data_IF_202259731518
#
_entry.id   IF_202259731518
#
_cell.length_a   1.000
_cell.length_b   1.000
_cell.length_c   1.000
_cell.angle_alpha   90.00
_cell.angle_beta   90.00
_cell.angle_gamma   90.00
#
_symmetry.space_group_name_H-M   'P 1'
#
loop_
_entity.id
_entity.type
_entity.pdbx_description
1 polymer ?
#
# COMPACT_ATOMS: atom_id res chain seq x y z
N UNK A 1 34.50 -8.38 -26.28
CA UNK A 1 32.87 -7.64 -26.40
C UNK A 1 32.90 -6.31 -26.96
N UNK A 2 32.85 -5.55 -27.93
CA UNK A 2 32.73 -4.34 -28.21
C UNK A 2 31.20 -3.96 -27.64
N UNK A 3 31.17 -3.14 -26.55
CA UNK A 3 30.17 -2.52 -25.93
C UNK A 3 29.32 -1.57 -26.79
N UNK A 4 27.80 -2.40 -27.52
CA UNK A 4 27.60 -1.71 -28.33
C UNK A 4 27.31 0.27 -28.09
N UNK A 5 27.80 0.57 -28.96
CA UNK A 5 26.83 2.47 -28.49
C UNK A 5 25.89 2.64 -27.77
N UNK A 6 24.84 1.93 -28.14
CA UNK A 6 23.75 1.79 -27.76
C UNK A 6 23.52 1.45 -26.36
N UNK A 7 24.23 0.16 -26.03
CA UNK A 7 24.23 -0.16 -24.31
C UNK A 7 25.33 1.23 -23.65
N UNK A 8 26.06 1.68 -23.82
CA UNK A 8 26.35 2.83 -23.46
C UNK A 8 25.25 3.70 -23.41
N UNK A 9 24.34 4.46 -23.89
CA UNK A 9 23.45 4.81 -23.81
C UNK A 9 22.24 4.71 -22.51
N UNK A 10 22.34 3.55 -22.52
CA UNK A 10 21.15 2.73 -21.92
C UNK A 10 21.71 2.75 -20.53
N UNK A 11 22.92 2.71 -20.32
CA UNK A 11 23.63 2.29 -19.15
C UNK A 11 23.68 3.75 -18.40
N UNK A 12 23.85 4.89 -19.41
CA UNK A 12 23.77 6.43 -19.12
C UNK A 12 22.60 6.71 -18.73
N UNK A 13 21.46 6.63 -19.37
CA UNK A 13 20.44 7.19 -18.87
C UNK A 13 19.59 6.03 -17.76
N UNK A 14 20.14 4.77 -17.78
CA UNK A 14 19.38 4.00 -16.45
C UNK A 14 20.18 4.61 -15.33
N UNK A 15 21.89 4.80 -15.55
CA UNK A 15 22.47 5.12 -14.20
C UNK A 15 22.10 6.52 -13.76
N UNK A 16 21.36 7.78 -14.46
CA UNK A 16 21.27 8.92 -13.87
C UNK A 16 19.93 8.86 -13.44
N UNK A 17 18.63 7.80 -13.99
CA UNK A 17 17.54 7.63 -13.25
C UNK A 17 17.78 6.86 -11.70
N UNK A 18 18.56 6.05 -11.55
CA UNK A 18 19.30 5.48 -10.78
C UNK A 18 19.72 5.98 -9.44
N UNK A 19 20.54 7.28 -9.67
CA UNK A 19 21.30 7.97 -8.69
C UNK A 19 19.66 9.23 -8.97
N UNK A 20 19.08 9.63 -9.45
CA UNK A 20 18.21 10.39 -8.87
C UNK A 20 17.05 9.54 -7.93
N UNK A 21 16.92 8.65 -8.23
CA UNK A 21 16.07 7.92 -7.25
C UNK A 21 16.95 7.19 -5.63
N UNK A 22 17.79 7.17 -5.51
CA UNK A 22 18.31 6.59 -4.35
C UNK A 22 19.37 7.84 -3.67
N UNK A 23 19.79 8.87 -4.76
CA UNK A 23 20.61 9.56 -3.78
C UNK A 23 19.92 10.59 -3.11
N UNK A 24 18.44 11.25 -3.08
CA UNK A 24 17.75 11.51 -1.73
C UNK A 24 17.55 11.04 -1.29
N UNK A 25 17.17 9.64 -0.69
CA UNK A 25 16.66 8.51 0.12
C UNK A 25 18.57 8.33 1.16
N UNK A 26 19.72 7.97 0.44
CA UNK A 26 21.15 8.21 0.96
C UNK A 26 21.47 9.41 1.86
N UNK A 27 20.91 10.40 1.40
CA UNK A 27 21.38 12.10 1.41
C UNK A 27 20.46 12.61 3.04
N UNK A 28 19.13 11.92 2.98
CA UNK A 28 18.52 12.09 4.16
C UNK A 28 19.48 11.52 5.07
N UNK A 29 19.57 10.49 5.09
CA UNK A 29 20.66 9.33 6.11
C UNK A 29 21.67 9.91 6.55
N UNK A 30 22.58 10.51 5.43
CA UNK A 30 23.95 10.51 5.45
C UNK A 30 23.68 11.93 6.61
N UNK A 31 23.22 13.24 6.01
CA UNK A 31 23.08 14.26 7.06
C UNK A 31 22.30 13.57 8.31
N UNK A 32 21.19 13.09 7.68
CA UNK A 32 20.77 13.00 9.85
C UNK A 32 22.12 12.26 10.50
N UNK A 33 22.51 11.21 10.11
CA UNK A 33 23.22 10.58 10.81
C UNK A 33 24.76 11.60 11.35
N UNK A 34 25.06 12.22 10.25
CA UNK A 34 26.50 13.11 10.26
C UNK A 34 26.11 14.07 11.10
N UNK A 35 25.11 14.94 11.27
CA UNK A 35 25.14 16.01 11.12
C UNK A 35 24.06 16.51 12.30
N UNK A 36 23.09 15.75 12.18
CA UNK A 36 21.85 15.67 13.31
C UNK A 36 21.54 14.47 14.53
N UNK A 37 22.60 13.71 14.66
CA UNK A 37 22.19 12.79 15.38
C UNK A 37 21.29 12.38 16.66
N UNK A 38 21.87 14.19 17.21
CA UNK A 38 21.04 14.55 18.91
C UNK A 38 19.36 14.27 18.32
N UNK A 39 18.88 15.06 17.11
CA UNK A 39 17.56 15.18 16.98
C UNK A 39 17.18 13.46 16.35
N UNK A 40 17.75 12.80 15.93
CA UNK A 40 17.71 11.39 15.74
C UNK A 40 17.13 11.00 16.75
N UNK A 41 18.06 10.92 17.71
CA UNK A 41 17.97 10.51 18.74
C UNK A 41 16.80 10.19 20.10
N UNK A 42 16.42 12.00 19.89
CA UNK A 42 15.15 12.52 20.65
C UNK A 42 13.88 12.03 19.78
N UNK A 43 14.03 12.47 18.98
CA UNK A 43 12.94 11.60 17.85
C UNK A 43 12.54 10.14 17.84
N UNK A 44 13.97 9.02 18.30
CA UNK A 44 12.93 7.92 17.91
C UNK A 44 12.77 7.62 19.89
N UNK A 45 13.12 8.74 20.49
CA UNK A 45 12.92 8.37 21.72
C UNK A 45 10.99 8.55 22.15
N UNK A 46 10.50 10.12 21.18
CA UNK A 46 9.86 10.62 21.47
C UNK A 46 8.38 9.59 21.36
N UNK A 47 7.94 9.51 22.52
CA UNK A 47 6.33 8.99 22.51
C UNK A 47 5.70 9.25 21.34
N UNK A 48 5.38 10.41 20.98
CA UNK A 48 4.38 11.15 20.24
C UNK A 48 4.80 10.54 18.49
N UNK A 49 6.15 10.30 18.26
CA UNK A 49 6.57 9.60 16.80
C UNK A 49 6.37 8.56 16.77
N UNK A 50 7.09 7.55 18.17
CA UNK A 50 6.71 6.54 18.12
C UNK A 50 5.10 6.20 17.79
N UNK A 51 4.40 6.44 18.68
CA UNK A 51 2.83 6.12 18.12
C UNK A 51 2.01 6.76 16.74
N UNK A 52 2.79 7.89 16.57
CA UNK A 52 2.58 8.30 14.60
C UNK A 52 2.46 6.93 14.27
N UNK A 53 4.60 6.54 14.26
CA UNK A 53 5.12 5.39 13.46
C UNK A 53 4.07 3.97 13.43
N UNK A 54 4.10 4.00 14.60
CA UNK A 54 3.02 2.47 15.23
C UNK A 54 1.86 2.22 14.59
N UNK A 55 0.84 3.94 14.91
CA UNK A 55 -0.76 4.20 13.88
C UNK A 55 -0.37 3.52 12.74
N UNK A 56 0.64 4.17 11.78
CA UNK A 56 0.71 4.29 10.51
C UNK A 56 1.04 2.56 10.01
N UNK A 57 1.32 2.35 10.80
CA UNK A 57 2.43 0.92 10.36
C UNK A 57 0.94 0.03 9.88
N UNK A 58 0.35 -0.06 11.58
CA UNK A 58 -1.13 -0.48 12.33
C UNK A 58 -2.51 -0.10 11.15
N UNK A 59 -2.45 0.79 10.88
CA UNK A 59 -3.61 1.55 10.14
C UNK A 59 -3.33 0.69 8.43
N UNK A 60 -2.03 0.64 7.85
CA UNK A 60 -1.89 -0.08 6.68
C UNK A 60 -1.75 -1.54 6.63
N UNK A 61 -1.78 -2.02 7.65
CA UNK A 61 -1.81 -4.20 7.88
C UNK A 61 -2.99 -4.05 8.12
N UNK A 62 -3.97 -3.28 8.99
CA UNK A 62 -5.67 -3.26 8.48
C UNK A 62 -6.19 -2.71 7.08
N UNK A 63 -5.59 -2.15 6.66
CA UNK A 63 -5.89 -1.65 4.93
C UNK A 63 -5.42 -3.24 4.14
N UNK A 64 -4.71 -3.88 4.65
CA UNK A 64 -4.09 -4.63 4.08
C UNK A 64 -4.98 -5.91 4.35
N UNK A 65 -5.41 -6.52 5.12
CA UNK A 65 -6.46 -7.20 5.82
C UNK A 65 -7.52 -6.94 5.14
N UNK A 66 -8.33 -5.86 4.81
CA UNK A 66 -9.38 -5.58 4.22
C UNK A 66 -9.26 -5.93 2.80
N UNK A 67 -8.34 -4.78 2.13
CA UNK A 67 -8.18 -5.32 0.70
C UNK A 67 -8.03 -6.65 0.27
N UNK A 68 -7.84 -7.91 1.26
CA UNK A 68 -6.85 -9.54 1.22
C UNK A 68 -8.71 -9.79 0.56
N UNK A 69 -9.29 -9.73 2.51
CA UNK A 69 -10.75 -10.03 2.30
C UNK A 69 -11.60 -9.93 1.46
N UNK A 70 -11.62 -8.93 1.04
CA UNK A 70 -12.51 -8.46 -0.28
C UNK A 70 -12.14 -8.29 -1.82
N UNK A 71 -10.97 -7.95 -1.90
CA UNK A 71 -9.59 -7.67 -3.02
C UNK A 71 -9.44 -9.03 -4.07
N UNK A 72 -9.21 -10.26 -2.97
CA UNK A 72 -8.70 -11.35 -3.54
C UNK A 72 -10.37 -12.05 -3.94
N UNK A 73 -11.36 -12.21 -3.73
CA UNK A 73 -12.64 -12.78 -4.17
C UNK A 73 -13.10 -11.83 -5.66
N UNK A 74 -12.85 -10.86 -5.33
CA UNK A 74 -13.29 -9.76 -6.73
C UNK A 74 -12.35 -10.17 -7.34
N UNK A 75 -10.81 -10.50 -7.28
CA UNK A 75 -10.07 -10.61 -8.01
C UNK A 75 -9.93 -12.09 -8.78
N UNK A 76 -10.95 -12.85 -8.35
CA UNK A 76 -11.01 -14.23 -9.35
C UNK A 76 -12.34 -13.90 -9.58
N UNK A 77 -13.52 -13.20 -9.11
CA UNK A 77 -14.27 -13.74 -10.09
C UNK A 77 -14.35 -12.32 -11.34
N UNK A 78 -13.47 -11.42 -11.20
CA UNK A 78 -12.47 -10.74 -12.34
C UNK A 78 -11.78 -11.43 -13.47
N UNK A 79 -11.36 -12.19 -12.66
CA UNK A 79 -10.10 -12.72 -13.96
C UNK A 79 -11.04 -14.58 -13.98
N UNK A 80 -11.88 -14.57 -13.94
CA UNK A 80 -12.89 -16.72 -14.44
C UNK A 80 -14.21 -16.08 -15.18
N UNK A 81 -14.78 -14.49 -14.64
CA UNK A 81 -16.05 -14.56 -15.22
C UNK A 81 -15.67 -13.36 -16.27
N UNK A 82 -16.93 -13.96 -17.66
CA UNK A 82 -16.52 -12.79 -18.48
C UNK A 82 -18.32 -12.38 -18.39
N UNK A 83 -18.22 -11.09 -18.25
CA UNK A 83 -19.86 -10.71 -18.23
C UNK A 83 -19.90 -9.17 -18.80
N UNK A 84 -20.73 -8.72 -19.37
CA UNK A 84 -21.23 -7.37 -20.21
C UNK A 84 -20.81 -6.28 -18.96
N UNK A 85 -20.26 -5.46 -19.17
CA UNK A 85 -19.76 -4.45 -18.15
C UNK A 85 -18.42 -4.65 -17.25
N UNK A 86 -17.33 -5.42 -17.29
CA UNK A 86 -16.50 -6.04 -16.48
C UNK A 86 -15.46 -4.90 -16.79
N UNK A 87 -15.03 -4.61 -17.93
CA UNK A 87 -14.13 -3.16 -18.26
C UNK A 87 -14.40 -1.89 -17.47
N UNK A 88 -16.02 -1.68 -16.83
CA UNK A 88 -16.77 -0.73 -16.57
C UNK A 88 -15.47 -0.71 -14.71
N UNK A 89 -15.69 -2.17 -14.38
CA UNK A 89 -15.77 -2.43 -12.88
C UNK A 89 -14.36 -2.39 -12.68
N UNK A 90 -13.64 -2.87 -13.95
CA UNK A 90 -11.74 -2.77 -13.40
C UNK A 90 -11.96 -1.69 -13.86
N UNK A 91 -12.41 -0.16 -14.72
CA UNK A 91 -11.66 0.80 -14.40
C UNK A 91 -12.18 1.68 -12.79
N UNK A 92 -13.40 1.30 -12.75
CA UNK A 92 -13.85 1.69 -11.27
C UNK A 92 -12.52 1.55 -10.49
N UNK A 93 -12.07 0.18 -10.54
CA UNK A 93 -11.43 -0.37 -9.25
C UNK A 93 -9.75 0.47 -9.57
N UNK A 94 -9.62 0.59 -10.94
CA UNK A 94 -8.62 1.58 -11.02
C UNK A 94 -8.49 3.20 -11.09
N UNK A 95 -9.50 3.76 -11.11
CA UNK A 95 -9.84 5.00 -10.83
C UNK A 95 -9.14 5.99 -9.25
N UNK A 96 -8.86 5.36 -8.26
CA UNK A 96 -8.21 5.88 -6.89
C UNK A 96 -7.01 6.09 -7.80
N UNK A 97 -6.27 5.01 -8.68
CA UNK A 97 -4.95 5.38 -8.92
C UNK A 97 -4.51 6.95 -9.90
N UNK A 98 -5.60 7.09 -10.32
CA UNK A 98 -5.82 8.48 -10.90
C UNK A 98 -5.76 9.67 -10.41
N UNK A 99 -6.93 9.93 -9.38
CA UNK A 99 -7.43 10.59 -8.55
C UNK A 99 -6.34 11.32 -7.78
N UNK A 100 -6.43 12.77 -7.81
CA UNK A 100 -5.22 13.39 -6.91
C UNK A 100 -5.89 13.12 -5.28
N UNK A 101 -4.86 12.94 -4.50
CA UNK A 101 -4.62 12.43 -2.86
C UNK A 101 -5.98 13.28 -2.07
N UNK A 102 -5.74 14.65 -2.28
CA UNK A 102 -7.09 15.91 -1.79
C UNK A 102 -7.96 15.11 -2.62
N UNK A 103 -8.66 15.25 -3.30
CA UNK A 103 -9.97 14.57 -3.69
C UNK A 103 -10.52 13.64 -3.35
N UNK A 104 -9.38 12.64 -3.24
CA UNK A 104 -9.78 11.03 -2.74
C UNK A 104 -10.41 11.63 -0.94
N UNK A 105 -9.63 12.70 -0.23
CA UNK A 105 -10.03 12.56 1.21
C UNK A 105 -11.00 12.70 0.83
N UNK A 106 -11.39 14.42 -0.02
CA UNK A 106 -12.91 15.33 0.11
C UNK A 106 -14.27 14.11 -0.12
N UNK A 107 -13.63 13.61 -1.40
CA UNK A 107 -15.08 12.59 -1.66
C UNK A 107 -15.14 11.52 -0.27
N UNK A 108 -14.04 10.99 0.15
CA UNK A 108 -14.25 10.46 1.21
C UNK A 108 -15.07 10.43 2.16
N UNK A 109 -14.20 11.99 3.07
CA UNK A 109 -15.13 12.34 3.77
C UNK A 109 -16.92 12.89 3.57
N UNK A 110 -17.21 13.09 2.27
CA UNK A 110 -18.24 13.61 1.95
C UNK A 110 -19.80 12.18 2.20
N UNK A 111 -18.53 10.89 2.07
CA UNK A 111 -19.22 9.36 2.48
C UNK A 111 -19.45 8.96 3.64
N UNK A 112 -18.16 9.32 4.04
CA UNK A 112 -17.19 8.69 5.82
C UNK A 112 -17.69 9.58 6.67
N UNK A 113 -17.76 10.83 6.64
CA UNK A 113 -17.81 12.13 7.58
C UNK A 113 -19.48 11.99 8.36
N UNK A 114 -19.58 12.62 9.38
CA UNK A 114 -20.47 12.66 10.38
C UNK A 114 -21.40 12.97 9.59
N UNK A 115 -21.57 14.17 8.67
CA UNK A 115 -22.46 14.59 7.37
C UNK A 115 -22.99 13.71 6.26
N UNK A 116 -22.26 12.46 5.86
CA UNK A 116 -22.22 11.72 4.85
C UNK A 116 -23.14 10.57 4.92
N UNK A 117 -23.35 9.64 3.89
CA UNK A 117 -24.14 9.15 4.27
C UNK A 117 -23.88 7.83 4.47
N UNK A 118 -22.45 7.57 4.54
CA UNK A 118 -22.37 6.41 5.41
C UNK A 118 -22.19 6.81 6.91
N UNK A 119 -21.12 7.61 6.35
CA UNK A 119 -20.62 7.76 8.52
C UNK A 119 -21.66 8.60 9.19
N UNK A 120 -22.74 9.28 8.80
CA UNK A 120 -24.14 9.81 9.74
C UNK A 120 -24.66 8.60 9.86
N UNK A 121 -24.46 7.08 9.14
CA UNK A 121 -25.92 6.70 9.90
C UNK A 121 -24.70 5.75 10.51
N UNK A 122 -23.97 5.64 10.36
CA UNK A 122 -22.83 4.24 10.87
C UNK A 122 -22.45 5.51 12.48
N UNK A 123 -22.54 6.46 12.80
CA UNK A 123 -21.75 7.25 13.43
C UNK A 123 -22.09 6.71 15.34
N UNK A 124 -23.04 6.40 15.23
CA UNK A 124 -23.37 5.95 17.12
C UNK A 124 -22.48 4.55 17.53
N UNK A 125 -21.91 3.80 16.41
CA UNK A 125 -21.10 2.79 16.55
C UNK A 125 -19.91 2.54 15.89
N UNK A 126 -20.19 3.12 14.96
CA UNK A 126 -18.07 3.44 14.39
C UNK A 126 -18.33 4.84 13.47
N UNK A 127 -17.88 5.45 13.88
CA UNK A 127 -16.68 6.75 13.76
C UNK A 127 -15.83 6.55 13.28
N UNK A 128 -15.60 7.89 11.72
CA UNK A 128 -14.62 7.64 10.53
C UNK A 128 -13.75 9.05 10.75
N UNK A 129 -14.18 9.77 11.19
CA UNK A 129 -13.56 11.28 11.49
C UNK A 129 -12.77 11.09 13.29
N UNK A 130 -11.95 11.64 13.19
CA UNK A 130 -10.33 11.61 14.47
C UNK A 130 -10.28 10.25 14.87
N UNK A 131 -10.54 9.46 13.74
CA UNK A 131 -10.57 7.66 14.55
C UNK A 131 -9.80 6.81 13.56
N UNK A 132 -9.48 6.04 13.83
CA UNK A 132 -8.51 4.69 13.26
C UNK A 132 -10.05 4.21 11.89
N UNK A 133 -10.80 3.88 12.09
CA UNK A 133 -11.85 3.56 10.67
C UNK A 133 -11.80 4.09 9.91
N UNK A 134 -11.31 6.18 9.86
CA UNK A 134 -11.16 6.97 8.97
C UNK A 134 -9.38 6.73 8.07
N UNK A 135 -8.64 6.46 9.41
CA UNK A 135 -7.27 6.55 8.48
C UNK A 135 -7.33 4.88 7.63
N UNK A 136 -8.18 3.72 8.18
CA UNK A 136 -7.72 2.71 7.40
C UNK A 136 -8.70 2.99 5.94
N UNK A 137 -9.96 3.51 6.16
CA UNK A 137 -10.87 3.82 5.00
C UNK A 137 -9.91 4.46 3.96
N UNK A 138 -9.27 5.69 4.35
CA UNK A 138 -8.75 6.13 3.32
C UNK A 138 -7.48 5.64 2.89
N UNK A 139 -6.63 4.77 3.84
CA UNK A 139 -5.37 3.73 3.02
C UNK A 139 -5.95 2.65 2.06
N UNK A 140 -7.02 2.32 2.78
CA UNK A 140 -7.78 1.31 1.85
C UNK A 140 -7.99 2.01 0.62
N UNK A 141 -8.79 3.00 0.53
CA UNK A 141 -9.04 2.97 -0.97
C UNK A 141 -8.62 4.05 -1.73
N UNK A 142 -7.00 3.89 -1.80
CA UNK A 142 -5.89 4.21 -2.48
C UNK A 142 -5.07 3.06 -2.55
N UNK A 143 -5.54 2.21 -1.54
CA UNK A 143 -4.38 0.70 -1.78
C UNK A 143 -4.88 -0.19 -2.41
N UNK A 144 -6.02 -0.07 -2.31
CA UNK A 144 -7.40 -1.50 -2.38
C UNK A 144 -6.54 -2.19 -4.29
N UNK A 145 -6.69 -1.17 -5.36
CA UNK A 145 -6.54 -1.36 -6.65
C UNK A 145 -5.21 -2.48 -6.35
N UNK A 146 -4.63 -2.17 -5.94
CA UNK A 146 -3.04 -3.03 -5.83
C UNK A 146 -2.66 -4.28 -5.59
N UNK A 147 -3.70 -4.40 -4.65
CA UNK A 147 -4.31 -6.11 -3.90
C UNK A 147 -5.16 -6.59 -4.89
N UNK A 148 -5.59 -5.99 -5.83
CA UNK A 148 -7.15 -6.60 -7.25
C UNK A 148 -6.23 -6.76 -7.83
N UNK A 149 -5.94 -5.75 -8.39
CA UNK A 149 -4.74 -6.31 -10.08
C UNK A 149 -3.77 -7.45 -9.61
N UNK A 150 -3.06 -7.10 -8.48
CA UNK A 150 -2.08 -8.44 -8.80
C UNK A 150 -2.83 -9.80 -8.32
N UNK A 151 -3.86 -9.74 -7.55
CA UNK A 151 -4.36 -11.17 -7.58
C UNK A 151 -5.14 -11.53 -8.88
N UNK A 152 -5.33 -10.43 -9.45
CA UNK A 152 -6.39 -10.92 -10.66
C UNK A 152 -5.52 -11.69 -11.43
N UNK A 153 -4.16 -11.01 -11.85
CA UNK A 153 -3.40 -11.24 -12.60
C UNK A 153 -2.70 -12.58 -12.02
N UNK A 154 -2.49 -13.15 -10.41
CA UNK A 154 -2.04 -14.27 -10.02
C UNK A 154 -3.08 -15.26 -10.63
N UNK A 155 -4.53 -14.76 -10.04
CA UNK A 155 -5.41 -15.77 -11.05
C UNK A 155 -5.74 -16.30 -12.42
N UNK A 156 -5.89 -15.13 -13.40
CA UNK A 156 -5.04 -14.89 -14.44
C UNK A 156 -3.95 -15.91 -15.27
N UNK A 157 -3.09 -16.27 -14.22
CA UNK A 157 -1.51 -16.98 -14.58
C UNK A 157 -2.10 -18.38 -14.65
N UNK A 158 -3.02 -18.76 -13.72
CA UNK A 158 -3.17 -20.21 -12.78
C UNK A 158 -4.34 -21.08 -14.57
N UNK A 159 -4.01 -21.94 -15.06
CA UNK A 159 -4.77 -22.65 -15.99
C UNK A 159 -5.87 -22.45 -15.44
N UNK A 160 -6.81 -22.77 -16.33
CA UNK A 160 -8.56 -22.95 -15.92
C UNK A 160 -8.73 -24.41 -15.65
N UNK A 161 -7.75 -25.11 -16.53
CA UNK A 161 -8.08 -26.41 -16.88
C UNK A 161 -7.59 -27.36 -15.51
N UNK A 162 -6.87 -27.03 -14.59
CA UNK A 162 -6.58 -27.53 -13.41
C UNK A 162 -7.99 -27.59 -12.49
N UNK A 163 -8.54 -26.47 -12.75
CA UNK A 163 -9.96 -26.06 -11.73
C UNK A 163 -11.01 -27.15 -12.16
N UNK A 164 -11.11 -27.41 -13.65
CA UNK A 164 -12.22 -28.58 -14.30
C UNK A 164 -11.40 -29.96 -13.50
N UNK A 165 -10.17 -30.19 -13.37
CA UNK A 165 -9.62 -31.33 -13.52
C UNK A 165 -10.33 -32.18 -11.72
N UNK A 166 -10.16 -30.76 -10.77
CA UNK A 166 -10.09 -30.82 -9.38
C UNK A 166 -11.48 -31.49 -9.23
N UNK A 167 -12.83 -30.25 -10.22
CA UNK A 167 -13.80 -30.51 -9.99
C UNK A 167 -14.29 -31.96 -10.58
N UNK A 168 -13.87 -32.63 -11.67
CA UNK A 168 -14.08 -33.94 -12.23
C UNK A 168 -13.55 -34.98 -11.03
N UNK A 169 -12.55 -34.27 -10.25
CA UNK A 169 -12.61 -35.27 -9.22
C UNK A 169 -13.31 -35.03 -8.15
N UNK A 170 -14.69 -34.60 -8.01
CA UNK A 170 -15.41 -34.57 -7.33
C UNK A 170 -15.16 -33.14 -6.26
N UNK A 171 -14.41 -32.93 -6.22
CA UNK A 171 -14.35 -31.05 -5.59
C UNK A 171 -14.97 -30.43 -6.09
N UNK A 172 -16.09 -29.68 -5.03
CA UNK A 172 -16.69 -28.14 -5.41
C UNK A 172 -16.11 -27.10 -5.40
N UNK A 173 -16.53 -25.94 -6.50
CA UNK A 173 -15.78 -24.92 -6.93
C UNK A 173 -15.40 -24.50 -5.67
N UNK A 174 -15.75 -23.88 -4.58
CA UNK A 174 -14.87 -23.62 -3.20
C UNK A 174 -13.84 -24.59 -2.86
N UNK A 175 -13.95 -25.41 -3.08
CA UNK A 175 -12.56 -27.02 -2.78
C UNK A 175 -11.86 -26.34 -4.00
N UNK A 176 -11.77 -26.46 -5.19
CA UNK A 176 -11.04 -25.80 -6.54
C UNK A 176 -10.24 -24.88 -6.55
N UNK A 177 -11.33 -23.68 -5.78
CA UNK A 177 -10.29 -22.48 -5.42
C UNK A 177 -9.26 -22.12 -4.57
N UNK A 178 -9.85 -23.42 -3.04
CA UNK A 178 -9.04 -23.17 -1.96
C UNK A 178 -7.51 -23.80 -2.19
N UNK A 179 -7.84 -25.14 -2.87
CA UNK A 179 -7.38 -26.42 -3.23
C UNK A 179 -6.07 -25.95 -4.39
N UNK A 180 -6.53 -25.25 -5.46
CA UNK A 180 -5.69 -25.21 -6.50
C UNK A 180 -5.63 -23.91 -7.00
N UNK A 181 -6.84 -22.88 -7.36
CA UNK A 181 -6.42 -21.64 -7.69
C UNK A 181 -5.87 -20.35 -6.77
N UNK A 182 -6.26 -20.84 -5.16
CA UNK A 182 -5.17 -19.98 -4.61
C UNK A 182 -4.09 -20.18 -3.86
N UNK A 183 -3.86 -21.42 -3.88
CA UNK A 183 -2.27 -21.91 -3.91
C UNK A 183 -1.57 -21.52 -4.70
N UNK A 184 -2.16 -21.61 -5.98
CA UNK A 184 -0.92 -21.36 -7.16
C UNK A 184 -1.07 -19.40 -7.57
N UNK A 185 -2.29 -19.00 -7.22
CA UNK A 185 -1.77 -17.58 -7.30
C UNK A 185 -1.33 -16.98 -5.85
N UNK A 186 -1.02 -17.76 -5.19
CA UNK A 186 -0.79 -17.05 -3.84
C UNK A 186 0.57 -16.16 -3.65
N UNK A 187 1.79 -16.38 -4.55
CA UNK A 187 2.67 -15.14 -4.76
C UNK A 187 2.61 -14.12 -5.53
N UNK A 188 1.59 -14.03 -6.22
CA UNK A 188 0.99 -12.86 -6.94
C UNK A 188 0.54 -12.12 -5.71
N UNK A 189 -0.43 -12.49 -5.19
CA UNK A 189 -1.78 -12.16 -3.87
C UNK A 189 -0.74 -11.48 -2.85
N UNK A 190 0.35 -12.41 -2.54
CA UNK A 190 1.50 -12.05 -1.34
C UNK A 190 1.92 -10.27 -2.06
N UNK A 191 2.43 -10.89 -3.29
CA UNK A 191 2.88 -9.19 -3.87
C UNK A 191 2.24 -7.85 -3.88
N UNK A 192 1.00 -8.32 -4.16
CA UNK A 192 -0.44 -7.44 -4.05
C UNK A 192 -0.67 -7.04 -2.44
N UNK A 193 -0.31 -7.99 -1.83
CA UNK A 193 -0.07 -7.15 -0.10
C UNK A 193 0.91 -6.58 0.17
N UNK A 194 2.16 -6.50 -0.08
CA UNK A 194 3.40 -5.89 -0.06
C UNK A 194 2.88 -4.77 -0.81
N UNK A 195 2.53 -4.55 -1.86
CA UNK A 195 2.30 -3.44 -2.49
C UNK A 195 1.35 -2.71 -1.85
N UNK A 196 -0.23 -2.97 -1.73
CA UNK A 196 -1.08 -2.55 -1.01
C UNK A 196 -0.33 -1.50 0.29
N UNK A 197 0.26 -2.28 1.21
CA UNK A 197 0.95 -2.20 2.41
C UNK A 197 1.86 -0.68 1.71
N UNK A 198 2.83 -1.04 1.21
CA UNK A 198 3.44 0.44 1.00
C UNK A 198 3.09 1.43 0.33
N UNK A 199 1.77 1.08 -0.14
CA UNK A 199 1.02 2.11 -0.73
C UNK A 199 0.10 2.97 0.33
N UNK A 200 -0.61 2.44 1.18
CA UNK A 200 -0.96 2.43 2.67
C UNK A 200 -0.18 3.40 3.19
N UNK A 201 1.27 3.07 3.39
CA UNK A 201 1.82 3.94 4.59
C UNK A 201 2.05 5.32 4.32
N UNK A 202 2.49 5.00 2.63
CA UNK A 202 2.30 6.32 1.76
C UNK A 202 1.46 7.36 2.00
N UNK A 203 0.55 6.84 2.45
CA UNK A 203 -0.92 8.39 2.27
C UNK A 203 -0.46 9.28 3.48
N UNK A 204 -1.42 10.13 3.11
CA UNK A 204 -1.12 11.60 4.11
C UNK A 204 -2.68 12.58 3.50
N UNK A 205 -2.81 12.32 2.20
CA UNK A 205 -3.85 14.18 1.74
C UNK A 205 -4.89 13.38 1.81
N UNK A 206 -5.55 11.77 1.53
CA UNK A 206 -6.49 11.55 1.26
C UNK A 206 -7.05 11.46 3.44
N UNK A 207 -6.06 10.91 3.94
CA UNK A 207 -6.29 10.97 5.66
C UNK A 207 -6.53 12.24 6.36
N UNK A 208 -5.61 13.27 6.14
CA UNK A 208 -5.65 14.52 6.73
C UNK A 208 -7.02 15.08 6.70
N UNK A 209 -7.65 14.78 5.09
CA UNK A 209 -9.24 15.52 4.92
C UNK A 209 -9.87 14.86 5.23
N UNK A 210 -9.91 13.37 5.66
CA UNK A 210 -11.09 13.02 6.14
C UNK A 210 -10.75 12.38 7.96
N UNK A 211 -9.63 12.56 8.67
CA UNK A 211 -9.77 12.21 10.19
C UNK A 211 -9.35 13.54 10.75
N UNK A 212 -8.85 14.47 9.87
CA UNK A 212 -8.17 15.85 10.73
C UNK A 212 -6.30 15.35 10.88
N UNK A 213 -6.34 16.40 11.79
CA UNK A 213 -4.72 16.32 12.27
C UNK A 213 -4.64 15.29 13.54
N UNK A 214 -5.96 14.83 14.06
CA UNK A 214 -5.26 13.68 15.16
C UNK A 214 -6.64 12.60 15.12
N UNK A 215 -6.14 11.36 15.09
CA UNK A 215 -5.12 10.71 15.75
C UNK A 215 -4.42 10.98 14.52
N UNK A 216 -2.87 11.53 14.28
CA UNK A 216 -1.56 12.06 13.80
C UNK A 216 -0.77 10.24 13.15
N UNK A 217 -0.52 10.38 11.70
CA UNK A 217 0.08 9.00 11.50
C UNK A 217 1.45 9.56 11.07
N UNK A 218 2.29 9.10 10.50
CA UNK A 218 4.10 9.61 10.08
C UNK A 218 3.99 10.53 9.22
N UNK A 219 3.01 10.54 8.20
CA UNK A 219 3.46 11.61 7.29
C UNK A 219 2.79 12.50 7.42
N UNK A 220 2.29 12.59 8.43
CA UNK A 220 1.39 13.80 9.12
C UNK A 220 2.16 14.56 10.40
N UNK A 221 2.75 14.19 10.94
CA UNK A 221 3.70 14.23 11.70
C UNK A 221 4.81 14.96 10.66
N UNK A 222 5.21 14.32 10.04
CA UNK A 222 6.49 14.53 9.31
C UNK A 222 6.33 16.44 8.91
N UNK A 223 5.19 16.48 8.39
CA UNK A 223 4.13 17.53 7.89
C UNK A 223 4.32 18.55 8.85
N UNK A 224 4.01 18.26 9.98
CA UNK A 224 3.81 19.18 10.97
C UNK A 224 5.28 19.80 11.85
N UNK A 225 5.99 18.51 11.65
CA UNK A 225 7.44 19.20 12.15
C UNK A 225 7.87 19.73 11.60
N UNK A 226 7.65 19.74 9.83
CA UNK A 226 8.37 20.81 9.07
C UNK A 226 7.89 22.18 9.08
N UNK A 227 6.63 22.36 9.30
CA UNK A 227 6.35 23.47 9.65
C UNK A 227 6.77 24.59 10.62
N UNK A 228 6.46 23.57 11.64
CA UNK A 228 6.53 24.23 13.19
C UNK A 228 8.46 24.43 13.64
N UNK A 229 9.18 23.41 13.21
CA UNK A 229 10.26 23.21 13.54
C UNK A 229 11.21 22.61 12.60
N UNK A 230 11.36 23.50 11.08
CA UNK A 230 12.20 22.86 9.90
C UNK A 230 12.40 21.64 9.90
N UNK A 231 13.24 21.25 8.41
CA UNK A 231 13.61 20.63 8.54
C UNK A 231 14.19 19.69 8.59
N UNK A 232 15.53 19.67 9.60
CA UNK A 232 15.92 19.07 10.44
C UNK A 232 15.27 18.26 11.62
N UNK A 233 13.85 18.69 11.81
CA UNK A 233 12.96 18.23 12.70
C UNK A 233 12.26 16.93 12.14
N UNK A 234 11.57 17.34 11.06
CA UNK A 234 10.87 16.38 9.47
C UNK A 234 11.78 15.51 9.62
N UNK A 235 12.89 15.57 8.87
CA UNK A 235 14.14 14.61 8.67
C UNK A 235 14.14 13.58 9.50
N UNK A 236 14.45 14.09 11.10
CA UNK A 236 14.06 12.78 12.03
C UNK A 236 13.02 12.22 12.19
N UNK A 237 12.40 12.45 11.59
CA UNK A 237 11.02 11.27 12.15
C UNK A 237 10.80 10.26 10.65
N UNK A 238 10.90 11.14 9.22
CA UNK A 238 10.88 10.55 8.10
C UNK A 238 12.14 9.80 8.46
N UNK A 239 13.69 9.22 8.63
CA UNK A 239 14.54 8.96 8.63
C UNK A 239 14.30 7.50 9.71
N UNK A 240 13.46 7.96 10.92
CA UNK A 240 12.94 6.95 11.99
C UNK A 240 11.53 5.93 10.96
N UNK A 241 10.80 6.44 10.07
CA UNK A 241 9.53 5.70 9.39
C UNK A 241 10.50 5.03 8.37
N UNK A 242 11.66 5.47 7.90
CA UNK A 242 12.34 4.68 6.66
C UNK A 242 12.87 3.66 7.65
N UNK A 243 13.95 3.80 8.29
CA UNK A 243 14.34 2.39 9.29
C UNK A 243 13.54 1.67 9.07
N UNK A 244 12.04 1.79 9.55
CA UNK A 244 10.80 0.94 9.63
C UNK A 244 10.48 -0.20 8.21
N UNK A 245 10.55 1.28 7.40
CA UNK A 245 9.39 0.74 6.25
C UNK A 245 10.59 0.03 4.83
N UNK A 246 11.98 0.21 4.78
CA UNK A 246 12.92 0.20 4.10
C UNK A 246 13.19 -1.49 4.48
N UNK A 247 13.74 -2.03 5.72
CA UNK A 247 13.55 -3.22 6.34
C UNK A 247 12.02 -4.48 5.91
N UNK A 248 11.51 -3.65 6.20
CA UNK A 248 10.06 -4.77 6.29
C UNK A 248 10.19 -4.70 4.57
N UNK A 249 10.18 -3.83 3.98
CA UNK A 249 9.84 -3.93 2.11
C UNK A 249 10.95 -5.06 1.60
N UNK A 250 12.06 -5.09 2.51
CA UNK A 250 13.29 -5.93 1.64
C UNK A 250 12.89 -7.13 2.02
N UNK A 251 12.49 -7.27 3.22
CA UNK A 251 12.67 -8.66 3.89
C UNK A 251 10.85 -9.50 3.17
N UNK A 252 9.43 -8.74 3.04
CA UNK A 252 8.56 -8.89 2.63
C UNK A 252 9.45 -9.31 0.62
N UNK A 253 9.78 -8.64 0.07
CA UNK A 253 10.74 -8.31 -1.29
C UNK A 253 11.63 -10.08 -1.59
N UNK A 254 12.25 -10.29 -0.37
CA UNK A 254 12.96 -11.56 -0.31
C UNK A 254 12.00 -12.80 -0.03
N UNK A 255 11.19 -12.77 0.50
CA UNK A 255 10.10 -13.87 0.95
C UNK A 255 8.80 -14.44 -0.36
N UNK A 256 9.03 -13.24 -0.96
CA UNK A 256 8.01 -13.37 -2.16
C UNK A 256 8.90 -14.33 -3.40
N UNK A 257 10.41 -13.30 -3.53
CA UNK A 257 11.17 -14.28 -4.40
C UNK A 257 11.60 -15.53 -4.00
N UNK A 258 11.38 -16.00 -3.07
CA UNK A 258 11.57 -17.47 -2.73
C UNK A 258 10.40 -18.07 -2.88
N UNK A 259 9.50 -17.22 -2.82
CA UNK A 259 7.88 -18.27 -2.58
C UNK A 259 7.75 -18.43 -4.44
N UNK A 260 8.15 -17.05 -5.75
CA UNK A 260 8.20 -17.34 -6.53
C UNK A 260 9.18 -18.40 -7.58
N UNK A 261 10.31 -18.84 -6.78
CA UNK A 261 10.97 -19.79 -7.42
C UNK A 261 10.76 -21.46 -7.08
N UNK A 262 9.12 -21.80 -6.22
CA UNK A 262 8.62 -22.62 -5.90
C UNK A 262 7.81 -23.27 -6.75
N UNK A 263 7.77 -22.45 -7.36
CA UNK A 263 6.33 -22.77 -8.77
C UNK A 263 6.92 -22.39 -10.30
#
# INVERSE_FOLDING_TARGET
MRTSKTIIIFVVLGGLLFAFLVLPIVNIFVEQFTLRLPAFVNAATDPIVLKAVGLSLFAAFLSVLIAFGLGVPLAYLLARKKFRGKGIIEGIIDLPMAIPHTVAGIALLAVLGSGGIIGGTTEPFLKFEAALPGIVGAMLFVSAPFMINSAREGFQSVDPHLENVARNLGASEWQAFQKVSFPLAFPHIFSGAVMTWARAISEFSAVILLVGFFPMIAPGLIWSRFYSSGLGAAMAVAVLLLLVVLPTFIILRYWRGRLLAKY
#
